data_IF_474862844258
#
_entry.id   IF_474862844258
#
_cell.length_a   1.000
_cell.length_b   1.000
_cell.length_c   1.000
_cell.angle_alpha   90.00
_cell.angle_beta   90.00
_cell.angle_gamma   90.00
#
_symmetry.space_group_name_H-M   'P 1'
#
loop_
_entity.id
_entity.type
_entity.pdbx_description
1 polymer ?
#
# COMPACT_ATOMS: atom_id res chain seq x y z
N UNK A 1 -59.02 7.83 8.85
CA UNK A 1 -57.59 7.26 8.81
C UNK A 1 -56.74 8.33 8.86
N UNK A 2 -56.10 8.40 9.56
CA UNK A 2 -54.28 9.35 10.31
C UNK A 2 -53.20 8.61 9.33
N UNK A 3 -52.82 9.25 8.20
CA UNK A 3 -51.54 9.06 7.20
C UNK A 3 -50.31 9.66 8.25
N UNK A 4 -49.82 8.84 8.85
CA UNK A 4 -48.72 8.90 9.53
C UNK A 4 -47.91 9.41 8.54
N UNK A 5 -47.06 10.25 8.21
CA UNK A 5 -45.92 10.58 6.96
C UNK A 5 -44.45 10.07 8.22
N UNK A 6 -43.61 8.84 7.18
CA UNK A 6 -42.48 7.89 7.57
C UNK A 6 -41.44 8.93 8.03
N UNK A 7 -41.68 9.09 9.98
CA UNK A 7 -40.66 9.80 10.56
C UNK A 7 -39.00 9.53 10.57
N UNK A 8 -38.71 8.42 9.44
CA UNK A 8 -37.53 7.26 9.00
C UNK A 8 -36.76 7.50 7.75
N UNK A 9 -37.38 8.54 7.16
CA UNK A 9 -36.07 8.93 5.99
C UNK A 9 -35.04 9.42 6.53
N UNK A 10 -33.55 8.93 6.85
CA UNK A 10 -32.37 9.41 6.70
C UNK A 10 -32.43 10.88 6.02
N UNK A 11 -32.41 11.80 6.37
CA UNK A 11 -31.65 12.90 5.78
C UNK A 11 -30.49 12.54 5.27
N UNK A 12 -30.47 12.52 3.83
CA UNK A 12 -29.29 12.23 2.87
C UNK A 12 -28.06 13.44 3.98
N UNK A 13 -26.83 13.06 4.32
CA UNK A 13 -26.29 13.79 5.47
C UNK A 13 -25.87 14.72 3.43
N UNK A 14 -25.33 15.83 3.88
CA UNK A 14 -24.36 16.18 2.61
C UNK A 14 -22.92 15.87 2.85
N UNK A 15 -22.68 15.00 1.89
CA UNK A 15 -21.13 14.59 2.22
C UNK A 15 -20.73 15.39 1.87
N UNK A 16 -19.81 16.19 2.93
CA UNK A 16 -18.73 17.12 3.56
C UNK A 16 -17.70 16.94 2.17
N UNK A 17 -18.06 18.16 0.72
CA UNK A 17 -16.90 17.63 -0.29
C UNK A 17 -15.96 17.52 0.31
N UNK A 18 -14.91 16.45 0.45
CA UNK A 18 -13.41 16.00 0.75
C UNK A 18 -12.71 17.18 -0.40
N UNK A 19 -11.56 17.92 0.11
CA UNK A 19 -10.75 18.96 -0.31
C UNK A 19 -9.10 18.09 -0.06
N UNK A 20 -8.33 18.69 -0.81
CA UNK A 20 -6.81 17.74 0.05
C UNK A 20 -6.54 18.00 1.16
N UNK A 21 -6.70 19.29 1.73
CA UNK A 21 -6.87 19.68 3.21
C UNK A 21 -7.40 18.65 4.13
N UNK A 22 -8.69 18.52 3.71
CA UNK A 22 -9.64 17.64 5.18
C UNK A 22 -8.53 15.96 5.05
N UNK A 23 -8.84 16.13 3.82
CA UNK A 23 -7.95 14.45 3.61
C UNK A 23 -6.66 14.11 3.91
N UNK A 24 -6.00 15.04 3.90
CA UNK A 24 -4.52 15.37 4.87
C UNK A 24 -5.02 15.51 6.31
N UNK A 25 -5.89 16.21 6.40
CA UNK A 25 -6.13 16.22 8.17
C UNK A 25 -6.76 15.01 8.49
N UNK A 26 -7.86 13.89 8.16
CA UNK A 26 -8.30 12.92 8.37
C UNK A 26 -7.04 12.05 8.49
N UNK A 27 -5.89 11.97 7.40
CA UNK A 27 -4.91 10.50 7.60
C UNK A 27 -4.30 10.85 8.57
N UNK A 28 -3.69 12.66 9.00
CA UNK A 28 -2.91 12.84 9.92
C UNK A 28 -3.14 12.58 11.58
N UNK A 29 -4.88 12.48 11.72
CA UNK A 29 -5.27 12.13 12.91
C UNK A 29 -5.23 10.59 13.26
N UNK A 30 -5.49 9.51 11.82
CA UNK A 30 -5.44 8.06 11.63
C UNK A 30 -4.17 7.56 11.93
N UNK A 31 -2.95 7.91 11.23
CA UNK A 31 -2.30 7.32 11.15
C UNK A 31 -0.82 8.22 11.77
N UNK A 32 0.27 7.24 12.55
CA UNK A 32 1.18 7.95 13.04
C UNK A 32 2.12 8.41 11.95
N UNK A 33 1.97 8.04 10.69
CA UNK A 33 2.87 7.62 9.60
C UNK A 33 2.15 8.83 8.31
N UNK A 34 1.75 9.96 8.60
CA UNK A 34 0.73 10.47 7.67
C UNK A 34 1.18 10.85 6.03
N UNK A 35 2.33 11.08 6.18
CA UNK A 35 2.85 11.06 4.92
C UNK A 35 2.94 9.85 4.06
N UNK A 36 3.37 8.49 4.63
CA UNK A 36 3.75 7.23 4.37
C UNK A 36 2.47 7.05 3.61
N UNK A 37 0.99 7.02 4.75
CA UNK A 37 -0.47 6.95 4.05
C UNK A 37 -0.95 7.28 3.02
N UNK A 38 -0.50 9.17 3.05
CA UNK A 38 -1.13 9.67 1.96
C UNK A 38 -0.36 9.28 0.18
N UNK A 39 1.11 9.05 0.60
CA UNK A 39 1.73 8.38 -0.51
C UNK A 39 1.40 6.97 -1.31
N UNK A 40 0.73 5.94 -0.15
CA UNK A 40 0.63 4.97 -0.24
C UNK A 40 -1.07 4.90 -1.02
N UNK A 41 -1.82 6.14 -0.75
CA UNK A 41 -3.33 5.97 -0.95
C UNK A 41 -3.05 6.45 -2.01
N UNK A 42 -2.22 7.64 -2.36
CA UNK A 42 -1.95 8.61 -3.69
C UNK A 42 -1.51 7.07 -4.96
N UNK A 43 -0.74 5.92 -4.62
CA UNK A 43 -0.77 5.62 -5.52
C UNK A 43 -0.83 3.98 -5.32
N UNK A 44 -2.11 3.88 -4.94
CA UNK A 44 -3.37 3.23 -5.06
C UNK A 44 -4.39 3.97 -5.76
N UNK A 45 -4.53 4.96 -5.93
CA UNK A 45 -5.55 6.06 -6.83
C UNK A 45 -5.04 5.93 -8.04
N UNK A 46 -3.70 5.55 -7.94
CA UNK A 46 -3.17 5.82 -9.74
C UNK A 46 -3.19 4.72 -10.93
N UNK A 47 -3.31 3.34 -9.67
CA UNK A 47 -3.95 2.18 -10.30
C UNK A 47 -5.04 1.55 -10.35
N UNK A 48 -5.38 2.80 -9.55
CA UNK A 48 -7.19 2.47 -9.39
C UNK A 48 -8.04 2.38 -10.76
N UNK A 49 -9.00 1.76 -11.37
CA UNK A 49 -9.94 1.71 -12.40
C UNK A 49 -10.75 2.98 -12.03
N UNK A 50 -12.09 3.37 -12.90
CA UNK A 50 -12.75 4.87 -12.93
C UNK A 50 -14.21 4.25 -11.65
N UNK A 51 -14.39 2.67 -11.04
CA UNK A 51 -14.71 2.66 -9.67
C UNK A 51 -13.74 2.42 -8.74
N UNK A 52 -12.36 3.24 -8.47
CA UNK A 52 -11.76 3.12 -7.46
C UNK A 52 -10.58 1.65 -7.66
N UNK A 53 -11.05 1.41 -7.90
CA UNK A 53 -10.39 -0.92 -7.40
C UNK A 53 -9.39 -0.60 -7.70
N UNK A 54 -8.28 -1.28 -7.16
CA UNK A 54 -6.81 -1.56 -7.80
C UNK A 54 -6.28 -2.70 -7.53
N UNK A 55 -6.05 -3.86 -8.18
CA UNK A 55 -5.61 -5.37 -7.81
C UNK A 55 -6.30 -6.45 -8.36
N UNK A 56 -5.91 -7.49 -8.64
CA UNK A 56 -5.48 -7.71 -7.76
C UNK A 56 -3.85 -7.53 -7.75
N UNK A 57 -3.60 -7.48 -9.48
CA UNK A 57 -1.91 -7.42 -9.67
C UNK A 57 -2.30 -6.17 -10.60
N UNK A 58 -0.56 -5.24 -10.36
CA UNK A 58 -0.32 -4.44 -11.74
C UNK A 58 0.62 -4.93 -12.79
N UNK A 59 0.68 -4.58 -13.85
CA UNK A 59 1.97 -5.26 -14.77
C UNK A 59 3.04 -4.48 -14.87
N UNK A 60 3.93 -4.74 -14.69
CA UNK A 60 5.68 -3.87 -14.56
C UNK A 60 6.14 -4.75 -15.39
N UNK A 61 6.60 -3.69 -16.63
CA UNK A 61 7.60 -4.48 -17.70
C UNK A 61 7.24 -5.71 -18.20
N UNK A 62 5.38 -5.84 -18.25
CA UNK A 62 4.82 -6.76 -18.96
C UNK A 62 4.66 -7.89 -17.94
N UNK A 63 5.21 -8.17 -16.90
CA UNK A 63 5.06 -9.18 -16.05
C UNK A 63 3.82 -8.72 -14.86
N UNK A 64 3.07 -9.68 -13.93
CA UNK A 64 2.06 -9.30 -13.28
C UNK A 64 2.69 -9.49 -12.14
N UNK A 65 2.73 -8.36 -11.06
CA UNK A 65 2.74 -7.70 -10.16
C UNK A 65 1.45 -7.54 -9.01
N UNK A 66 1.61 -8.70 -7.59
CA UNK A 66 0.54 -8.43 -6.67
C UNK A 66 0.98 -6.51 -6.31
N UNK A 67 -0.67 -6.04 -6.25
CA UNK A 67 -0.57 -4.57 -6.06
C UNK A 67 0.14 -4.35 -4.57
N UNK A 68 0.30 -5.42 -3.71
CA UNK A 68 0.78 -4.95 -2.28
C UNK A 68 2.71 -5.07 -2.53
N UNK A 69 3.02 -6.12 -3.36
CA UNK A 69 4.08 -5.97 -3.23
C UNK A 69 4.72 -5.03 -4.80
N UNK A 70 4.41 -4.60 -5.71
CA UNK A 70 4.09 -2.94 -5.93
C UNK A 70 4.27 -2.03 -5.32
N UNK A 71 3.17 -1.72 -4.12
CA UNK A 71 3.10 -0.63 -3.21
C UNK A 71 4.16 -0.70 -2.41
N UNK A 72 4.90 -1.98 -1.98
CA UNK A 72 6.35 -1.90 -1.50
C UNK A 72 7.66 -1.25 -2.07
N UNK A 73 7.74 -1.92 -3.10
CA UNK A 73 8.61 -1.30 -3.98
C UNK A 73 8.67 0.39 -4.50
N UNK A 74 7.62 0.51 -4.82
CA UNK A 74 6.92 2.01 -4.92
C UNK A 74 7.18 3.40 -4.24
N UNK A 75 7.24 2.56 -2.70
CA UNK A 75 7.09 3.27 -1.62
C UNK A 75 8.71 2.80 -0.83
N UNK A 76 9.84 2.29 -1.80
CA UNK A 76 11.11 2.39 -1.29
C UNK A 76 11.94 3.57 -1.37
N UNK A 77 11.78 4.37 -2.51
CA UNK A 77 12.59 5.63 -2.40
C UNK A 77 12.47 6.55 -1.14
N UNK A 78 10.72 6.76 -0.57
CA UNK A 78 10.56 7.21 0.42
C UNK A 78 11.51 6.81 1.76
N UNK A 79 11.44 5.31 1.82
CA UNK A 79 11.97 5.24 2.44
C UNK A 79 13.74 5.02 3.12
N UNK A 80 15.25 5.77 1.41
CA UNK A 80 15.81 5.49 1.26
C UNK A 80 16.40 6.99 2.09
N UNK A 81 15.24 8.08 2.43
CA UNK A 81 15.62 8.72 3.22
C UNK A 81 16.12 8.78 4.77
N UNK A 82 15.57 7.36 4.98
CA UNK A 82 16.14 6.81 6.36
C UNK A 82 17.03 6.42 6.73
N UNK A 83 18.08 7.08 7.40
CA UNK A 83 19.21 6.12 8.21
C UNK A 83 19.67 4.86 7.97
N UNK A 84 18.18 4.07 8.33
CA UNK A 84 17.88 2.45 7.97
C UNK A 84 18.02 1.68 7.15
N UNK A 85 17.95 2.54 5.92
CA UNK A 85 18.27 1.73 4.20
C UNK A 85 20.11 1.64 4.27
N UNK A 86 20.76 2.93 4.90
CA UNK A 86 21.95 1.91 4.95
C UNK A 86 22.88 1.43 5.62
N UNK A 87 21.73 1.48 6.78
CA UNK A 87 22.39 0.07 8.12
C UNK A 87 22.00 -0.96 7.70
N UNK A 88 20.70 -0.92 6.37
CA UNK A 88 20.40 -2.39 6.13
C UNK A 88 21.23 -2.93 4.94
N UNK A 89 21.73 -1.99 3.93
CA UNK A 89 22.77 -2.19 3.07
C UNK A 89 24.03 -2.58 3.68
N UNK A 90 24.39 -1.84 4.23
CA UNK A 90 25.95 -2.57 5.40
C UNK A 90 25.84 -4.04 5.92
N UNK A 91 24.81 -4.10 6.60
CA UNK A 91 24.07 -5.20 7.24
C UNK A 91 24.30 -6.46 5.74
N UNK A 92 23.69 -6.53 4.90
CA UNK A 92 23.43 -6.86 4.03
C UNK A 92 24.64 -7.55 3.31
N UNK A 93 25.47 -6.82 3.28
CA UNK A 93 26.62 -6.82 2.49
C UNK A 93 27.86 -7.47 3.44
N UNK A 94 27.74 -7.22 4.90
CA UNK A 94 28.13 -7.35 5.59
C UNK A 94 28.14 -9.63 5.63
N UNK A 95 26.20 -9.88 5.68
CA UNK A 95 25.81 -11.23 5.45
C UNK A 95 25.94 -12.09 4.19
N UNK A 96 26.01 -11.29 2.94
CA UNK A 96 27.19 -11.78 1.71
C UNK A 96 28.41 -12.05 1.52
N UNK A 97 29.44 -11.04 2.40
CA UNK A 97 30.26 -11.06 2.38
C UNK A 97 30.87 -11.99 3.51
N UNK A 98 30.30 -12.82 4.63
CA UNK A 98 30.41 -13.78 5.51
C UNK A 98 30.14 -15.04 5.02
N UNK A 99 29.10 -15.17 4.12
CA UNK A 99 29.23 -16.32 3.67
C UNK A 99 29.69 -16.70 2.40
N UNK A 100 30.46 -15.74 1.87
CA UNK A 100 31.42 -15.97 0.60
C UNK A 100 30.16 -15.96 -0.86
N UNK A 101 29.10 -15.04 -0.82
CA UNK A 101 27.67 -15.35 -2.00
C UNK A 101 27.96 -14.40 -2.64
N UNK A 102 29.27 -12.93 -2.43
CA UNK A 102 29.15 -12.16 -3.62
C UNK A 102 30.14 -12.20 -4.68
N UNK A 103 29.71 -12.12 -5.70
CA UNK A 103 30.35 -12.68 -7.21
C UNK A 103 32.00 -11.43 -7.31
N UNK A 104 33.02 -11.97 -7.99
CA UNK A 104 34.08 -11.20 -7.89
C UNK A 104 34.03 -9.83 -8.90
N UNK A 105 32.81 -9.93 -9.71
CA UNK A 105 32.37 -8.60 -10.58
C UNK A 105 31.43 -7.83 -9.51
N UNK A 106 32.28 -6.52 -9.62
CA UNK A 106 31.34 -5.59 -8.93
C UNK A 106 30.42 -5.05 -9.28
N UNK A 107 29.43 -5.20 -11.03
CA UNK A 107 28.34 -4.97 -11.43
C UNK A 107 27.59 -5.61 -10.40
N UNK A 108 27.81 -7.18 -11.00
CA UNK A 108 26.97 -8.34 -10.32
C UNK A 108 26.90 -8.35 -8.86
N UNK A 109 28.13 -7.97 -8.01
CA UNK A 109 28.03 -7.92 -6.29
C UNK A 109 27.07 -6.41 -6.01
N UNK A 110 26.95 -5.65 -6.84
CA UNK A 110 26.51 -4.69 -6.33
C UNK A 110 24.46 -4.77 -7.03
N UNK A 111 23.93 -5.74 -8.14
CA UNK A 111 22.90 -6.59 -8.03
C UNK A 111 22.49 -7.01 -6.90
N UNK A 112 23.21 -8.36 -6.80
CA UNK A 112 22.99 -9.24 -5.80
C UNK A 112 23.16 -8.61 -4.39
N UNK A 113 23.27 -7.23 -3.88
CA UNK A 113 23.29 -6.61 -2.51
C UNK A 113 22.07 -5.64 -2.87
N UNK A 114 21.89 -5.77 -3.94
CA UNK A 114 20.46 -4.50 -4.31
C UNK A 114 19.38 -5.44 -4.33
N UNK A 115 19.44 -6.85 -4.59
CA UNK A 115 17.99 -7.63 -4.73
C UNK A 115 17.86 -8.09 -3.38
N UNK A 116 18.81 -8.38 -2.63
CA UNK A 116 19.07 -8.51 -1.21
C UNK A 116 18.35 -7.44 -0.18
N UNK A 117 18.77 -6.12 -0.19
CA UNK A 117 18.21 -5.03 0.10
C UNK A 117 17.02 -4.94 0.06
N UNK A 118 16.28 -5.08 -1.11
CA UNK A 118 14.95 -5.15 -1.81
C UNK A 118 14.16 -6.32 -1.35
N UNK A 119 14.33 -7.56 -1.14
CA UNK A 119 14.36 -8.05 -0.59
C UNK A 119 13.71 -8.15 1.02
N UNK A 120 14.43 -7.46 1.93
CA UNK A 120 14.34 -7.23 3.10
C UNK A 120 13.73 -6.29 3.40
N UNK A 121 13.62 -4.98 2.32
CA UNK A 121 12.65 -3.59 2.61
C UNK A 121 11.34 -3.93 2.12
N UNK A 122 11.02 -4.73 1.49
CA UNK A 122 9.78 -5.64 0.93
C UNK A 122 9.04 -6.61 2.09
N UNK A 123 10.41 -7.55 2.79
CA UNK A 123 9.58 -7.80 3.92
C UNK A 123 8.85 -7.32 5.02
N UNK A 124 10.14 -6.14 5.58
CA UNK A 124 9.44 -5.00 6.39
C UNK A 124 7.99 -3.87 5.88
N UNK A 125 8.40 -3.83 4.30
CA UNK A 125 7.34 -3.15 3.58
C UNK A 125 5.80 -3.57 3.65
N UNK A 126 6.10 -4.54 4.18
CA UNK A 126 4.47 -5.06 3.88
C UNK A 126 3.80 -4.90 5.11
N UNK A 127 4.26 -5.00 6.40
CA UNK A 127 3.80 -4.59 7.71
C UNK A 127 3.42 -3.15 7.65
N UNK A 128 4.29 -2.22 7.11
CA UNK A 128 3.84 -1.10 7.33
C UNK A 128 2.88 -0.62 5.87
N UNK A 129 2.98 -1.42 5.10
CA UNK A 129 1.95 -1.09 3.94
C UNK A 129 0.52 -1.67 4.54
N UNK A 130 0.58 -3.04 5.28
CA UNK A 130 -0.43 -3.60 6.15
C UNK A 130 -0.89 -3.02 6.95
N UNK A 131 -0.24 -2.04 7.69
CA UNK A 131 -0.93 -1.00 8.86
C UNK A 131 -1.21 -0.08 8.57
N UNK A 132 -0.79 1.15 7.52
CA UNK A 132 -1.23 1.95 6.86
C UNK A 132 -2.48 2.13 6.13
N UNK A 133 -2.61 0.79 5.37
CA UNK A 133 -4.06 0.45 4.69
C UNK A 133 -4.96 0.19 5.94
N UNK A 134 -4.86 -0.37 6.98
CA UNK A 134 -5.49 -0.77 7.85
C UNK A 134 -6.25 1.03 8.83
N UNK A 135 -5.19 1.64 9.03
CA UNK A 135 -5.28 2.69 9.17
C UNK A 135 -6.43 3.78 7.85
N UNK A 136 -6.27 3.80 6.64
CA UNK A 136 -7.05 4.49 5.85
C UNK A 136 -8.05 3.34 6.02
N UNK A 137 -7.87 1.68 6.64
CA UNK A 137 -9.51 1.26 6.32
C UNK A 137 -10.35 1.90 7.37
N UNK A 138 -9.76 2.22 8.23
CA UNK A 138 -10.41 2.65 9.94
C UNK A 138 -11.58 3.88 9.43
N UNK A 139 -10.62 4.82 8.69
CA UNK A 139 -11.28 6.29 8.65
C UNK A 139 -11.96 6.21 7.54
N UNK A 140 -12.27 5.25 6.91
CA UNK A 140 -13.17 4.85 5.49
C UNK A 140 -12.51 5.47 4.19
N UNK A 141 -11.72 5.49 4.11
CA UNK A 141 -10.85 6.44 2.47
C UNK A 141 -10.10 5.25 1.64
N UNK A 142 -10.27 4.13 2.56
CA UNK A 142 -10.26 3.17 1.51
C UNK A 142 -11.06 1.68 1.89
N UNK A 143 -11.23 0.53 1.26
CA UNK A 143 -11.93 -0.33 1.13
C UNK A 143 -10.52 -1.48 1.00
N UNK A 144 -10.46 -3.28 1.66
CA UNK A 144 -9.93 -3.70 1.56
C UNK A 144 -10.24 -5.13 1.37
N UNK A 145 -10.21 -5.90 0.24
CA UNK A 145 -10.78 -7.25 -0.01
C UNK A 145 -9.52 -8.27 -0.34
N UNK A 146 -10.06 -9.25 -0.87
CA UNK A 146 -8.88 -10.49 -0.88
C UNK A 146 -9.61 -11.17 -2.32
N UNK A 147 -9.23 -11.71 -3.04
CA UNK A 147 -9.22 -12.07 -4.79
C UNK A 147 -7.72 -13.33 -4.48
N UNK A 148 -8.53 -14.59 -5.50
CA UNK A 148 -7.83 -15.67 -5.61
C UNK A 148 -8.11 -16.90 -5.00
N UNK A 149 -7.39 -17.98 -5.76
CA UNK A 149 -8.03 -19.16 -5.16
C UNK A 149 -7.68 -19.72 -3.29
N UNK A 150 -8.40 -20.26 -2.91
CA UNK A 150 -8.31 -20.80 -1.74
C UNK A 150 -7.27 -22.34 -1.76
N UNK A 151 -5.94 -22.00 -1.68
CA UNK A 151 -5.25 -23.59 -1.44
C UNK A 151 -5.04 -23.71 -0.36
N UNK A 152 -6.05 -24.40 1.04
CA UNK A 152 -5.62 -24.60 1.96
C UNK A 152 -4.27 -25.49 2.82
N UNK A 153 -3.01 -24.76 2.72
CA UNK A 153 -2.06 -24.98 3.51
C UNK A 153 -1.90 -24.45 4.64
N UNK A 154 -2.52 -25.49 5.86
CA UNK A 154 -2.35 -25.28 7.45
C UNK A 154 -0.89 -24.42 7.57
N UNK A 155 -0.38 -24.00 7.17
CA UNK A 155 0.82 -23.29 7.65
C UNK A 155 1.06 -22.05 6.27
N UNK A 156 0.64 -22.23 5.49
CA UNK A 156 0.57 -21.33 4.39
C UNK A 156 -0.69 -20.52 3.90
N UNK A 157 -0.54 -19.07 3.96
CA UNK A 157 -2.41 -18.68 4.18
C UNK A 157 -2.61 -18.41 3.03
N UNK A 158 -3.81 -18.93 2.59
CA UNK A 158 -4.61 -18.99 1.25
C UNK A 158 -4.01 -17.69 0.28
N UNK A 159 -3.56 -18.19 -0.72
CA UNK A 159 -2.96 -17.38 -1.65
C UNK A 159 -3.28 -16.05 -2.38
N UNK A 160 -4.25 -15.53 -1.26
CA UNK A 160 -5.69 -14.86 -1.76
C UNK A 160 -4.94 -13.79 -1.95
N UNK A 161 -4.93 -12.39 -2.93
CA UNK A 161 -4.01 -11.24 -3.47
C UNK A 161 -5.01 -9.93 -2.56
N UNK A 162 -4.67 -9.24 -2.14
CA UNK A 162 -5.15 -7.92 -1.93
C UNK A 162 -5.46 -7.22 -2.63
N UNK A 163 -7.07 -6.47 -3.16
CA UNK A 163 -7.56 -5.65 -4.18
C UNK A 163 -8.00 -4.64 -3.03
N UNK A 164 -7.88 -3.07 -3.03
CA UNK A 164 -7.82 -2.22 -2.37
C UNK A 164 -8.85 -0.98 -3.66
N UNK A 165 -10.00 -0.67 -2.72
CA UNK A 165 -10.66 0.10 -3.49
C UNK A 165 -10.87 1.52 -2.85
N UNK A 166 -10.34 2.58 -3.18
CA UNK A 166 -10.64 4.02 -2.66
C UNK A 166 -11.83 4.42 -2.59
N UNK A 167 -12.08 4.93 -1.34
CA UNK A 167 -13.51 5.76 -1.63
C UNK A 167 -13.73 6.73 -2.62
N UNK A 168 -14.31 6.69 -3.09
CA UNK A 168 -15.32 8.22 -3.90
C UNK A 168 -15.13 9.44 -3.85
N UNK A 169 -14.69 10.02 -2.53
CA UNK A 169 -14.37 11.64 -2.26
C UNK A 169 -13.26 11.46 -2.07
N UNK A 170 -12.86 10.61 -1.98
CA UNK A 170 -10.84 10.42 -1.23
C UNK A 170 -10.50 10.51 -3.62
N UNK A 171 -10.67 9.33 -3.73
CA UNK A 171 -10.20 9.16 -5.25
C UNK A 171 -10.48 10.58 -5.96
N UNK A 172 -11.79 11.46 -5.92
CA UNK A 172 -12.03 12.57 -6.53
C UNK A 172 -11.08 13.53 -6.07
N UNK A 173 -10.67 13.65 -5.18
CA UNK A 173 -9.67 14.30 -4.80
C UNK A 173 -8.25 14.31 -5.44
N UNK A 174 -7.75 12.65 -5.45
CA UNK A 174 -6.31 12.36 -5.62
C UNK A 174 -5.98 12.42 -7.18
N UNK A 175 -7.32 12.80 -8.05
CA UNK A 175 -7.27 12.79 -9.54
C UNK A 175 -7.60 14.23 -9.95
N UNK A 176 -7.73 15.35 -8.83
CA UNK A 176 -8.28 16.29 -9.12
C UNK A 176 -6.66 17.15 -9.17
N UNK A 177 -5.47 16.54 -8.44
CA UNK A 177 -4.10 17.15 -8.24
C UNK A 177 -3.19 16.58 -9.32
#
# INVERSE_FOLDING_TARGET
>A
MFHQADLFEPAASPSKSMDTPALLAVIAAASPRPKFSYMLLQLIAEIADERGSAGPSVTVDGADMPVRDWLCDALVPMAQRDARRRSTVAAVRAELDEAKALPADRHEADRVIEDKVRERVRRSGRCNVSRAVSDLCKVGLLRRHYQGFRVDHQNRGAQREAVYTVMPEALAVLRRG
#
